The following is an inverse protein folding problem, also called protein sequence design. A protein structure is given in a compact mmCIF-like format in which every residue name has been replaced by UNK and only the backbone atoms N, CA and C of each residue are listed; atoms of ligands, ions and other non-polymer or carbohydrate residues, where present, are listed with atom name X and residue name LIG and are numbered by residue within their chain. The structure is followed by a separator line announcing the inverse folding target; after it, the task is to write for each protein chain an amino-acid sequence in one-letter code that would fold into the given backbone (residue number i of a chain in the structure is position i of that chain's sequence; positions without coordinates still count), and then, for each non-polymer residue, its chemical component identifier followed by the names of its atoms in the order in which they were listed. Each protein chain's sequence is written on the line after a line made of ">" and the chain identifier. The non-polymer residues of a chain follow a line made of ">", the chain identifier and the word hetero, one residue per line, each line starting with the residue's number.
data_IF_749487663188
#
_entry.id   IF_749487663188
#
_cell.length_a   1.000
_cell.length_b   1.000
_cell.length_c   1.000
_cell.angle_alpha   90.00
_cell.angle_beta   90.00
_cell.angle_gamma   90.00
#
_symmetry.space_group_name_H-M   'P 1'
#
loop_
_entity.id
_entity.type
_entity.pdbx_description
1 polymer ?
#
# COMPACT_ATOMS: atom_id res chain seq x y z
N UNK A 1 -30.17 17.70 -19.82
CA UNK A 1 -29.30 18.23 -18.67
C UNK A 1 -30.23 19.54 -18.42
N UNK A 2 -30.23 19.92 -16.48
CA UNK A 2 -30.93 20.99 -16.57
C UNK A 2 -30.25 21.33 -15.20
N UNK A 3 -29.64 22.56 -15.05
CA UNK A 3 -29.78 23.44 -13.75
C UNK A 3 -30.08 22.51 -12.38
N UNK A 4 -29.70 22.35 -11.60
CA UNK A 4 -30.14 22.27 -10.15
C UNK A 4 -29.39 23.18 -8.83
N UNK A 5 -30.93 23.34 -7.86
CA UNK A 5 -30.03 23.69 -6.70
C UNK A 5 -29.35 23.11 -6.07
N UNK A 6 -28.31 23.60 -5.28
CA UNK A 6 -27.06 23.25 -4.66
C UNK A 6 -27.28 22.33 -3.40
N UNK A 7 -28.63 22.85 -2.97
CA UNK A 7 -28.96 22.77 -1.37
C UNK A 7 -30.08 21.40 -1.27
N UNK A 8 -30.52 21.44 -2.96
CA UNK A 8 -31.40 19.60 -3.01
C UNK A 8 -30.74 18.50 -3.00
N UNK A 9 -29.23 18.79 -3.66
CA UNK A 9 -28.51 17.66 -4.01
C UNK A 9 -27.83 17.08 -2.65
N UNK A 10 -27.97 15.76 -2.70
CA UNK A 10 -27.18 14.70 -1.52
C UNK A 10 -26.04 13.62 -2.15
N UNK A 11 -25.33 14.07 -1.21
CA UNK A 11 -24.08 12.92 -1.64
C UNK A 11 -24.85 11.25 -1.41
N UNK A 12 -24.58 10.19 -2.28
CA UNK A 12 -24.73 8.76 -1.94
C UNK A 12 -24.18 8.22 -0.90
N UNK A 13 -24.63 7.67 -0.01
CA UNK A 13 -24.58 7.46 1.59
C UNK A 13 -23.43 6.39 1.47
N UNK A 14 -23.49 5.85 0.44
CA UNK A 14 -21.96 4.53 0.65
C UNK A 14 -20.80 5.34 -0.51
N UNK A 15 -20.64 6.71 -0.86
CA UNK A 15 -20.08 6.81 -1.94
C UNK A 15 -18.12 7.21 -1.20
N UNK A 16 -18.83 7.22 0.29
CA UNK A 16 -17.07 7.57 0.40
C UNK A 16 -16.04 5.80 0.96
N UNK A 17 -16.91 4.94 1.00
CA UNK A 17 -16.73 3.15 0.96
C UNK A 17 -16.11 2.80 -0.19
N UNK A 18 -16.38 3.44 -1.63
CA UNK A 18 -15.79 3.38 -2.90
C UNK A 18 -14.78 4.04 -3.50
N UNK A 19 -15.45 5.58 -2.89
CA UNK A 19 -14.29 6.71 -3.53
C UNK A 19 -13.69 7.77 -2.54
N UNK A 20 -12.57 8.00 -2.54
CA UNK A 20 -11.70 9.26 -1.97
C UNK A 20 -12.29 10.67 -2.39
N UNK A 21 -11.88 11.59 -1.45
CA UNK A 21 -11.86 13.26 -1.73
C UNK A 21 -10.33 13.61 -2.46
N UNK A 22 -10.48 14.14 -3.24
CA UNK A 22 -9.56 15.29 -3.41
C UNK A 22 -8.84 15.93 -2.07
N UNK A 23 -7.49 16.14 -1.86
CA UNK A 23 -7.21 16.96 -0.58
C UNK A 23 -5.59 17.76 -1.71
N UNK A 24 -5.50 18.37 -0.66
CA UNK A 24 -4.23 19.17 -0.69
C UNK A 24 -4.03 20.38 -1.93
N UNK A 25 -3.43 20.60 -2.32
CA UNK A 25 -3.18 20.88 -3.39
C UNK A 25 -3.59 20.98 -4.42
N UNK A 26 -3.61 19.65 -5.01
CA UNK A 26 -4.29 19.46 -5.93
C UNK A 26 -6.13 19.72 -5.57
N UNK A 27 -6.48 19.43 -4.43
CA UNK A 27 -7.85 19.94 -4.25
C UNK A 27 -8.24 21.94 -4.70
N UNK A 28 -7.44 22.49 -4.33
CA UNK A 28 -7.08 23.82 -4.75
C UNK A 28 -7.08 24.27 -5.87
N UNK A 29 -5.90 23.20 -7.15
CA UNK A 29 -6.13 23.80 -8.30
C UNK A 29 -7.51 22.63 -9.06
N UNK A 30 -8.08 22.14 -8.25
CA UNK A 30 -9.65 21.56 -8.69
C UNK A 30 -10.94 22.54 -8.42
N UNK A 31 -10.84 23.63 -7.37
CA UNK A 31 -11.10 24.37 -7.02
C UNK A 31 -11.71 25.98 -8.07
N UNK A 32 -10.08 25.96 -8.38
CA UNK A 32 -9.58 26.98 -9.39
C UNK A 32 -10.32 26.60 -10.78
N UNK A 33 -10.11 25.53 -10.97
CA UNK A 33 -10.95 25.09 -12.38
C UNK A 33 -11.84 25.21 -12.38
N UNK A 34 -12.90 25.07 -11.35
CA UNK A 34 -13.98 25.07 -11.48
C UNK A 34 -14.61 26.56 -11.38
N UNK A 35 -13.65 27.19 -10.69
CA UNK A 35 -13.91 28.53 -10.87
C UNK A 35 -13.79 29.30 -11.98
N UNK A 36 -13.05 29.09 -12.91
CA UNK A 36 -12.54 29.63 -14.19
C UNK A 36 -13.25 29.38 -15.06
N UNK A 37 -13.58 28.33 -15.21
CA UNK A 37 -14.02 27.15 -16.14
C UNK A 37 -15.81 26.94 -15.84
N UNK A 38 -16.14 27.03 -15.15
CA UNK A 38 -17.45 26.19 -14.43
C UNK A 38 -17.06 25.01 -14.28
N UNK A 39 -18.36 24.14 -14.68
CA UNK A 39 -18.29 22.78 -14.29
C UNK A 39 -18.89 22.36 -16.08
N UNK A 40 -18.03 21.88 -16.54
CA UNK A 40 -17.92 21.39 -17.88
C UNK A 40 -18.77 19.94 -17.98
N UNK A 41 -18.35 19.15 -17.02
CA UNK A 41 -19.27 17.85 -17.01
C UNK A 41 -19.98 17.99 -16.27
N UNK A 42 -21.72 17.62 -16.60
CA UNK A 42 -22.65 17.70 -15.75
C UNK A 42 -22.57 16.89 -14.61
N UNK A 43 -23.09 17.03 -13.60
CA UNK A 43 -23.07 15.80 -12.16
C UNK A 43 -24.11 14.86 -12.68
N UNK A 44 -24.16 13.69 -12.25
CA UNK A 44 -25.13 12.59 -12.56
C UNK A 44 -25.90 12.42 -11.44
N UNK A 45 -26.97 12.83 -11.06
CA UNK A 45 -28.56 12.39 -10.20
C UNK A 45 -29.13 11.90 -9.98
N UNK A 46 -30.17 11.02 -9.21
CA UNK A 46 -31.04 10.47 -9.25
C UNK A 46 -32.34 11.06 -9.36
N UNK A 47 -33.67 11.04 -9.74
CA UNK A 47 -34.87 11.32 -9.52
C UNK A 47 -35.19 12.52 -8.14
N UNK A 48 -34.46 11.76 -7.34
CA UNK A 48 -34.11 12.15 -5.80
C UNK A 48 -33.68 13.28 -5.30
N UNK A 49 -32.63 13.46 -6.44
CA UNK A 49 -31.34 14.48 -5.81
C UNK A 49 -30.41 13.72 -5.14
N UNK A 50 -30.13 12.28 -5.46
CA UNK A 50 -28.96 11.80 -5.12
C UNK A 50 -27.88 11.98 -6.05
N UNK A 51 -26.22 12.51 -5.67
CA UNK A 51 -25.34 12.25 -6.71
C UNK A 51 -24.90 11.06 -6.77
N UNK A 52 -24.96 10.54 -7.76
CA UNK A 52 -23.98 9.22 -8.48
C UNK A 52 -22.58 9.46 -9.00
N UNK A 53 -22.74 10.51 -9.97
CA UNK A 53 -21.08 10.84 -10.06
C UNK A 53 -20.75 12.45 -9.99
N UNK A 54 -19.90 12.95 -9.88
CA UNK A 54 -19.76 14.08 -9.72
C UNK A 54 -19.20 14.88 -7.74
N UNK A 55 -19.24 14.08 -7.03
CA UNK A 55 -19.47 14.33 -5.50
C UNK A 55 -18.31 15.50 -5.79
N UNK A 56 -17.32 15.56 -6.46
CA UNK A 56 -15.91 16.57 -6.08
C UNK A 56 -16.32 17.79 -6.76
N UNK A 57 -17.16 18.02 -8.15
CA UNK A 57 -17.63 19.10 -8.75
C UNK A 57 -18.75 19.82 -7.63
N UNK A 58 -19.72 18.89 -6.71
CA UNK A 58 -20.78 19.07 -6.05
C UNK A 58 -19.99 20.02 -4.85
N UNK A 59 -18.57 19.23 -4.21
CA UNK A 59 -18.31 20.04 -3.54
C UNK A 59 -17.35 21.21 -3.45
N UNK A 60 -16.63 21.26 -4.88
CA UNK A 60 -16.22 22.53 -5.12
C UNK A 60 -17.18 23.85 -5.54
N UNK A 61 -18.26 23.58 -6.45
CA UNK A 61 -19.08 24.26 -6.59
C UNK A 61 -20.11 24.90 -5.05
N UNK A 62 -19.99 24.30 -3.95
CA UNK A 62 -20.50 24.75 -2.60
C UNK A 62 -19.52 25.36 -1.53
N UNK A 63 -18.68 25.27 -2.16
CA UNK A 63 -17.04 25.85 -1.74
C UNK A 63 -16.64 27.34 -1.77
N UNK A 64 -17.14 27.41 -3.26
CA UNK A 64 -16.86 28.61 -4.51
C UNK A 64 -18.61 29.64 -4.25
N UNK A 65 -19.26 29.04 -4.01
CA UNK A 65 -21.08 29.64 -3.51
C UNK A 65 -21.35 29.18 -4.73
N UNK A 66 -21.69 28.69 -5.37
CA UNK A 66 -22.55 28.79 -6.79
C UNK A 66 -23.74 28.12 -5.95
N UNK A 67 -24.97 29.02 -6.44
CA UNK A 67 -26.23 28.61 -6.41
C UNK A 67 -26.62 27.15 -6.78
N UNK A 68 -26.77 26.84 -8.10
CA UNK A 68 -27.09 26.08 -9.47
C UNK A 68 -25.69 25.39 -9.94
N UNK A 69 -25.97 24.39 -10.36
CA UNK A 69 -25.34 23.24 -10.98
C UNK A 69 -25.72 22.24 -12.42
N UNK A 70 -25.73 22.28 -13.26
CA UNK A 70 -25.30 21.26 -14.56
C UNK A 70 -25.13 19.94 -14.26
N UNK A 71 -27.01 19.14 -14.05
CA UNK A 71 -27.15 17.84 -13.76
C UNK A 71 -28.22 17.33 -15.11
N UNK A 72 -27.21 16.01 -14.91
CA UNK A 72 -28.14 14.83 -15.78
C UNK A 72 -28.70 14.52 -14.32
N UNK A 73 -30.35 14.02 -14.75
CA UNK A 73 -31.01 13.48 -13.75
C UNK A 73 -31.79 11.57 -14.54
N UNK A 74 -30.78 11.31 -13.86
CA UNK A 74 -31.41 9.38 -14.23
C UNK A 74 -32.63 9.10 -13.52
N UNK A 75 -33.44 7.98 -13.63
CA UNK A 75 -34.35 7.36 -13.57
C UNK A 75 -33.42 5.86 -13.15
N UNK A 76 -33.86 5.74 -11.99
CA UNK A 76 -33.60 4.05 -11.60
C UNK A 76 -35.02 3.84 -10.91
N UNK A 77 -35.18 2.25 -11.55
CA UNK A 77 -36.37 1.41 -10.98
C UNK A 77 -35.82 -0.10 -10.17
N UNK A 78 -36.67 -0.80 -10.39
CA UNK A 78 -36.83 -2.45 -9.56
C UNK A 78 -36.49 -3.06 -11.18
N UNK A 79 -35.37 -3.65 -11.36
CA UNK A 79 -35.72 -4.45 -13.21
C UNK A 79 -34.24 -5.66 -13.19
N UNK A 80 -34.77 -6.16 -14.07
CA UNK A 80 -33.87 -7.36 -14.15
C UNK A 80 -33.31 -8.35 -13.13
N UNK A 81 -34.24 -8.22 -12.01
CA UNK A 81 -33.91 -8.60 -10.81
C UNK A 81 -32.87 -8.25 -9.85
N UNK A 82 -32.76 -7.05 -10.13
CA UNK A 82 -31.57 -5.74 -9.63
C UNK A 82 -32.96 -5.08 -9.10
N UNK A 83 -32.84 -4.76 -7.69
CA UNK A 83 -33.09 -3.58 -7.25
C UNK A 83 -32.61 -1.94 -7.82
N UNK A 84 -33.78 -1.05 -7.07
CA UNK A 84 -33.13 0.30 -7.51
C UNK A 84 -31.75 0.57 -7.06
N UNK A 85 -31.89 0.49 -5.31
CA UNK A 85 -30.42 0.71 -4.93
C UNK A 85 -28.84 0.11 -5.42
N UNK A 86 -29.23 -1.37 -6.41
CA UNK A 86 -27.81 -2.32 -6.71
C UNK A 86 -28.16 -0.95 -8.23
N UNK A 87 -28.88 -0.90 -8.68
CA UNK A 87 -28.67 0.20 -10.36
C UNK A 87 -28.08 0.90 -9.85
N UNK A 88 -28.42 1.95 -8.83
CA UNK A 88 -27.33 3.08 -8.79
C UNK A 88 -26.16 2.83 -8.48
N UNK A 89 -26.12 1.85 -7.47
CA UNK A 89 -24.32 1.51 -7.14
C UNK A 89 -23.38 1.24 -7.97
N UNK A 90 -24.61 -0.14 -8.91
CA UNK A 90 -23.48 -0.18 -10.07
C UNK A 90 -23.35 1.20 -10.78
N UNK A 91 -24.07 2.14 -11.63
CA UNK A 91 -23.87 3.29 -12.21
C UNK A 91 -22.77 4.16 -11.43
N UNK A 92 -23.11 4.04 -10.21
CA UNK A 92 -21.95 5.12 -8.79
C UNK A 92 -20.52 4.35 -9.78
N UNK A 93 -20.47 3.07 -9.50
CA UNK A 93 -19.08 2.48 -9.90
C UNK A 93 -18.50 2.84 -11.01
N UNK A 94 -19.36 1.84 -11.69
CA UNK A 94 -18.61 2.22 -13.19
C UNK A 94 -18.45 3.97 -13.95
N UNK A 95 -19.39 4.44 -13.77
CA UNK A 95 -19.16 5.61 -14.19
C UNK A 95 -17.92 6.32 -13.29
N UNK A 96 -17.96 6.60 -12.00
CA UNK A 96 -16.87 6.83 -11.23
C UNK A 96 -15.35 6.54 -11.92
N UNK A 97 -14.84 4.86 -11.71
CA UNK A 97 -14.03 4.30 -12.90
C UNK A 97 -13.71 4.55 -13.66
N UNK A 98 -14.77 4.70 -14.46
CA UNK A 98 -14.52 5.46 -16.61
C UNK A 98 -13.91 6.37 -16.46
N UNK A 99 -14.01 7.80 -15.65
CA UNK A 99 -14.22 8.84 -15.65
C UNK A 99 -12.54 9.20 -14.96
N UNK A 100 -12.57 9.06 -13.74
CA UNK A 100 -11.21 9.08 -12.92
C UNK A 100 -10.12 8.84 -13.52
N UNK A 101 -10.29 7.30 -14.11
CA UNK A 101 -9.64 6.56 -14.47
C UNK A 101 -8.59 5.74 -13.20
N UNK A 102 -8.13 4.59 -13.92
CA UNK A 102 -7.60 3.43 -12.40
C UNK A 102 -7.25 3.83 -11.55
N UNK A 103 -5.87 4.45 -11.98
CA UNK A 103 -4.14 4.66 -11.48
C UNK A 103 -4.68 5.80 -9.93
N UNK A 104 -5.79 6.43 -10.04
CA UNK A 104 -5.52 7.19 -8.90
C UNK A 104 -6.37 6.60 -7.45
N UNK A 105 -6.71 5.46 -7.42
CA UNK A 105 -8.07 4.87 -6.61
C UNK A 105 -7.18 4.22 -5.68
N UNK A 106 -7.52 4.25 -3.81
CA UNK A 106 -6.68 3.49 -3.46
C UNK A 106 -7.44 2.23 -3.48
N UNK A 107 -6.46 1.03 -3.58
CA UNK A 107 -6.29 -0.08 -3.64
C UNK A 107 -7.80 -1.02 -2.63
N UNK A 108 -8.16 -0.56 -1.51
CA UNK A 108 -8.54 -1.47 -0.87
C UNK A 108 -10.22 -1.34 -1.07
N UNK A 109 -10.26 0.44 -1.60
CA UNK A 109 -11.59 1.18 -2.05
C UNK A 109 -11.85 0.13 -3.73
N UNK A 110 -10.49 0.31 -4.48
CA UNK A 110 -11.24 -0.46 -5.84
C UNK A 110 -11.70 -2.00 -5.53
N UNK A 111 -10.86 -2.76 -4.44
CA UNK A 111 -11.15 -4.29 -3.78
C UNK A 111 -12.78 -4.04 -4.04
N UNK A 112 -13.30 -3.52 -2.83
CA UNK A 112 -14.65 -3.16 -2.69
C UNK A 112 -15.12 -2.45 -3.78
N UNK A 113 -15.38 -1.63 -4.81
CA UNK A 113 -16.13 -1.51 -5.51
C UNK A 113 -15.79 -3.20 -6.49
N UNK A 114 -15.08 -3.83 -7.23
CA UNK A 114 -14.91 -4.77 -7.76
C UNK A 114 -15.71 -6.18 -7.15
N UNK A 115 -15.84 -6.13 -5.68
CA UNK A 115 -16.73 -7.33 -5.18
C UNK A 115 -17.91 -6.86 -5.25
N UNK A 116 -18.67 -5.57 -5.01
CA UNK A 116 -20.10 -5.28 -5.51
C UNK A 116 -20.18 -5.04 -6.86
N UNK A 117 -19.20 -4.78 -8.01
CA UNK A 117 -19.71 -5.38 -9.58
C UNK A 117 -19.98 -6.71 -9.60
N UNK A 118 -19.00 -7.52 -8.91
CA UNK A 118 -19.43 -8.93 -9.25
C UNK A 118 -20.70 -9.62 -8.26
N UNK A 119 -20.52 -8.97 -7.30
CA UNK A 119 -22.34 -9.03 -6.36
C UNK A 119 -23.36 -9.08 -7.51
N UNK A 120 -23.54 -7.69 -8.09
CA UNK A 120 -24.53 -7.20 -8.71
C UNK A 120 -25.01 -7.72 -10.06
N UNK A 121 -23.19 -8.42 -10.73
CA UNK A 121 -23.51 -8.95 -12.17
C UNK A 121 -23.43 -9.92 -12.20
N UNK A 122 -23.97 -10.89 -10.55
CA UNK A 122 -23.82 -12.45 -10.20
C UNK A 122 -22.32 -13.42 -10.70
N UNK A 123 -21.42 -12.82 -10.59
CA UNK A 123 -20.21 -13.59 -11.30
C UNK A 123 -19.96 -14.22 -9.93
N UNK A 124 -20.08 -15.18 -9.56
CA UNK A 124 -19.65 -16.66 -8.97
C UNK A 124 -18.25 -17.58 -9.62
N UNK A 125 -17.15 -17.32 -8.33
CA UNK A 125 -15.53 -18.18 -9.26
C UNK A 125 -15.68 -19.18 -10.15
N UNK A 126 -15.04 -18.75 -11.54
CA UNK A 126 -14.59 -19.01 -12.22
C UNK A 126 -15.37 -19.88 -13.50
N UNK A 127 -17.09 -19.85 -13.52
CA UNK A 127 -17.39 -20.85 -14.32
C UNK A 127 -18.89 -19.84 -14.77
N UNK A 128 -18.81 -19.73 -16.25
CA UNK A 128 -20.21 -19.14 -16.65
C UNK A 128 -21.97 -20.33 -16.53
N UNK A 129 -21.95 -20.19 -15.10
CA UNK A 129 -23.16 -20.91 -14.85
C UNK A 129 -24.20 -20.04 -15.55
N UNK A 130 -24.80 -20.37 -17.07
CA UNK A 130 -25.69 -19.55 -17.37
C UNK A 130 -26.85 -19.82 -16.08
N UNK A 131 -26.92 -18.63 -15.28
CA UNK A 131 -27.94 -18.56 -14.74
C UNK A 131 -29.61 -17.82 -15.35
N UNK A 132 -30.38 -18.65 -15.83
CA UNK A 132 -31.87 -18.38 -15.37
C UNK A 132 -31.71 -16.86 -14.78
N UNK A 133 -32.19 -16.35 -15.58
CA UNK A 133 -32.82 -15.27 -15.61
C UNK A 133 -32.93 -14.26 -16.84
N UNK A 134 -33.39 -14.83 -18.18
CA UNK A 134 -33.57 -14.60 -19.27
C UNK A 134 -34.55 -15.11 -20.19
N UNK A 135 -35.59 -15.18 -19.67
CA UNK A 135 -36.97 -15.70 -20.67
C UNK A 135 -37.83 -14.06 -20.57
N UNK A 136 -37.41 -13.10 -20.96
CA UNK A 136 -37.74 -11.98 -21.40
C UNK A 136 -37.59 -11.71 -22.81
N UNK A 137 -38.87 -12.02 -23.61
CA UNK A 137 -38.95 -11.91 -25.17
C UNK A 137 -39.74 -10.12 -25.00
N UNK A 138 -38.39 -9.20 -25.49
CA UNK A 138 -37.94 -8.20 -26.08
C UNK A 138 -36.76 -8.10 -27.02
N UNK A 139 -36.58 -8.04 -28.39
CA UNK A 139 -36.12 -7.53 -28.66
C UNK A 139 -35.40 -6.26 -28.76
N UNK A 140 -34.08 -5.40 -28.33
CA UNK A 140 -33.46 -4.98 -28.55
C UNK A 140 -32.08 -4.87 -29.07
N UNK A 141 -31.85 -5.26 -30.13
CA UNK A 141 -30.50 -5.09 -30.43
C UNK A 141 -29.75 -4.87 -29.78
N UNK A 142 -29.60 -3.52 -29.09
CA UNK A 142 -28.81 -3.09 -28.20
C UNK A 142 -28.11 -3.73 -26.98
N UNK A 143 -28.84 -4.50 -26.22
CA UNK A 143 -28.76 -4.59 -25.23
C UNK A 143 -28.91 -6.22 -24.90
N UNK A 144 -29.02 -6.85 -26.30
CA UNK A 144 -28.96 -8.39 -26.07
C UNK A 144 -27.00 -8.76 -25.72
N UNK A 145 -26.39 -7.74 -26.30
CA UNK A 145 -25.11 -7.93 -25.58
C UNK A 145 -24.99 -8.02 -24.03
N UNK A 146 -25.39 -6.81 -23.46
CA UNK A 146 -25.31 -6.57 -22.19
C UNK A 146 -25.55 -7.80 -21.12
N UNK A 147 -26.09 -8.35 -21.25
CA UNK A 147 -26.52 -9.54 -20.19
C UNK A 147 -25.97 -10.87 -20.45
N UNK A 148 -25.37 -10.93 -21.85
CA UNK A 148 -24.56 -12.85 -22.23
C UNK A 148 -23.11 -12.62 -21.56
N UNK A 149 -22.52 -11.56 -20.91
CA UNK A 149 -21.34 -11.67 -20.43
C UNK A 149 -20.39 -11.08 -19.35
N UNK A 150 -21.39 -11.90 -17.82
CA UNK A 150 -21.04 -11.47 -16.87
C UNK A 150 -19.44 -12.69 -16.64
N UNK A 151 -18.29 -12.45 -17.48
CA UNK A 151 -17.39 -12.82 -17.40
C UNK A 151 -16.53 -12.05 -16.49
N UNK A 152 -15.40 -12.45 -15.03
CA UNK A 152 -14.48 -11.76 -14.62
C UNK A 152 -13.72 -11.04 -15.53
N UNK A 153 -13.40 -11.56 -16.73
CA UNK A 153 -12.83 -10.88 -17.69
C UNK A 153 -13.14 -9.34 -18.40
N UNK A 154 -14.67 -9.28 -18.56
CA UNK A 154 -14.84 -8.63 -19.21
C UNK A 154 -15.54 -7.64 -17.84
N UNK A 155 -15.66 -7.50 -16.81
CA UNK A 155 -15.71 -6.35 -16.07
C UNK A 155 -14.16 -6.41 -16.03
N UNK A 156 -12.82 -7.13 -16.16
CA UNK A 156 -11.57 -6.32 -15.85
C UNK A 156 -11.58 -5.44 -17.23
N UNK A 157 -11.79 -6.14 -18.38
CA UNK A 157 -11.80 -5.32 -19.81
C UNK A 157 -12.63 -3.54 -19.19
N UNK A 158 -13.83 -3.23 -19.11
CA UNK A 158 -14.33 -2.82 -18.83
C UNK A 158 -14.04 -1.98 -17.95
N UNK A 159 -13.39 -2.12 -16.72
CA UNK A 159 -12.87 -1.23 -15.83
C UNK A 159 -11.34 -0.95 -16.80
N UNK A 160 -10.89 -1.51 -17.40
CA UNK A 160 -9.35 -1.52 -17.86
C UNK A 160 -8.49 -1.87 -17.48
N UNK A 161 -8.60 -3.41 -16.61
CA UNK A 161 -7.58 -4.07 -15.64
C UNK A 161 -7.71 -5.02 -16.31
N UNK A 162 -6.52 -6.12 -15.74
CA UNK A 162 -5.84 -7.22 -16.17
C UNK A 162 -7.01 -8.02 -15.19
N UNK A 163 -7.20 -9.45 -15.57
CA UNK A 163 -7.70 -10.41 -14.77
C UNK A 163 -6.69 -10.67 -13.21
N UNK A 164 -5.36 -10.94 -13.87
CA UNK A 164 -4.53 -11.16 -12.62
C UNK A 164 -4.52 -9.83 -11.59
N UNK A 165 -4.89 -8.38 -11.93
CA UNK A 165 -4.97 -7.39 -11.22
C UNK A 165 -6.12 -7.21 -10.26
N UNK A 166 -7.61 -7.60 -10.96
CA UNK A 166 -8.66 -7.73 -10.44
C UNK A 166 -8.65 -8.96 -9.17
N UNK A 167 -7.79 -10.53 -9.35
CA UNK A 167 -8.01 -10.99 -8.58
C UNK A 167 -7.24 -11.20 -7.60
N UNK A 168 -6.12 -10.32 -7.62
CA UNK A 168 -5.06 -9.56 -6.50
C UNK A 168 -5.94 -8.86 -5.77
N UNK A 169 -6.32 -7.78 -5.98
CA UNK A 169 -7.26 -6.22 -5.25
C UNK A 169 -8.37 -7.29 -4.79
N UNK A 170 -9.41 -8.28 -5.03
CA UNK A 170 -10.37 -8.99 -4.65
C UNK A 170 -9.70 -9.79 -3.26
N UNK A 171 -8.57 -10.00 -3.62
CA UNK A 171 -7.93 -11.17 -2.17
C UNK A 171 -7.79 -9.94 -1.45
N UNK A 172 -7.37 -8.76 -1.44
CA UNK A 172 -7.66 -7.79 -0.35
C UNK A 172 -9.06 -7.84 0.67
N UNK A 173 -9.86 -8.20 0.11
CA UNK A 173 -10.92 -8.04 1.16
C UNK A 173 -11.08 -9.28 2.14
N UNK A 174 -10.43 -10.63 2.12
CA UNK A 174 -9.92 -11.53 2.58
C UNK A 174 -8.61 -11.24 3.81
N UNK A 175 -8.55 -10.32 3.83
CA UNK A 175 -7.54 -9.67 4.64
C UNK A 175 -8.17 -9.22 6.46
N UNK A 176 -7.75 -9.31 7.58
CA UNK A 176 -8.55 -8.54 8.71
C UNK A 176 -8.46 -7.11 8.41
N UNK A 177 -9.47 -6.78 9.40
CA UNK A 177 -9.57 -5.05 9.52
C UNK A 177 -8.41 -4.34 9.47
N UNK A 178 -7.69 -5.01 10.85
CA UNK A 178 -6.53 -4.06 10.87
C UNK A 178 -5.82 -3.93 9.63
N UNK A 179 -5.82 -5.43 9.00
CA UNK A 179 -4.18 -5.07 7.50
C UNK A 179 -5.60 -4.23 6.64
N UNK A 180 -6.81 -4.52 6.51
CA UNK A 180 -7.40 -3.57 5.28
C UNK A 180 -6.84 -1.87 5.83
N UNK A 181 -7.64 -1.43 7.28
CA UNK A 181 -6.97 0.20 7.39
C UNK A 181 -5.34 0.32 7.24
N UNK A 182 -4.61 -0.23 7.15
CA UNK A 182 -2.81 -0.32 6.84
C UNK A 182 -2.73 -0.46 5.11
N UNK A 183 -3.86 -1.20 4.34
CA UNK A 183 -3.68 -0.81 2.91
C UNK A 183 -4.51 0.16 2.43
N UNK A 184 -5.08 0.64 3.43
CA UNK A 184 -6.66 1.97 2.90
C UNK A 184 -5.77 3.11 3.11
N UNK A 185 -4.60 3.25 4.22
CA UNK A 185 -3.60 3.84 4.42
C UNK A 185 -2.78 4.61 3.62
N UNK A 186 -2.15 3.64 3.07
CA UNK A 186 -1.13 3.44 1.75
C UNK A 186 0.07 3.07 2.75
N UNK A 187 0.06 2.69 3.94
CA UNK A 187 1.01 2.01 5.26
C UNK A 187 1.77 0.29 3.92
N UNK A 188 0.43 -0.35 3.95
CA UNK A 188 0.78 -1.66 3.54
C UNK A 188 0.63 -1.24 1.66
N UNK A 189 1.42 -1.63 1.22
CA UNK A 189 1.18 -2.26 -0.22
C UNK A 189 0.21 -3.20 -0.75
N UNK A 190 -0.46 -2.94 -1.85
CA UNK A 190 -1.62 -3.85 -2.33
C UNK A 190 -0.82 -4.75 -2.64
N UNK A 191 0.31 -5.45 -3.16
CA UNK A 191 1.11 -6.37 -3.39
C UNK A 191 1.32 -7.56 -2.10
N UNK A 192 1.68 -6.65 -0.80
CA UNK A 192 2.32 -7.23 0.42
C UNK A 192 0.84 -7.59 0.60
N UNK A 193 -0.11 -6.89 0.94
CA UNK A 193 -1.77 -7.10 1.43
C UNK A 193 -2.28 -8.17 0.87
N UNK A 194 -1.95 -8.58 -0.76
CA UNK A 194 -2.60 -9.86 -1.31
C UNK A 194 -1.85 -11.19 -0.53
N UNK A 195 -0.36 -10.84 -0.37
CA UNK A 195 0.45 -12.45 0.09
C UNK A 195 -0.12 -12.52 1.63
N UNK A 196 -0.34 -11.44 2.20
CA UNK A 196 -1.15 -11.55 4.09
C UNK A 196 -2.32 -12.14 3.43
N UNK A 197 -3.17 -12.41 3.10
CA UNK A 197 -4.59 -12.61 2.23
C UNK A 197 -4.82 -13.73 1.84
N UNK A 198 -3.37 -14.48 1.73
CA UNK A 198 -3.07 -16.00 1.69
C UNK A 198 -3.63 -17.15 2.75
N UNK A 199 -3.17 -16.24 3.82
CA UNK A 199 -2.73 -16.77 5.52
C UNK A 199 -4.22 -16.83 5.69
N UNK A 200 -4.93 -18.00 6.47
CA UNK A 200 -6.06 -17.75 7.25
C UNK A 200 -6.38 -16.55 8.64
N UNK A 201 -7.25 -16.57 8.47
CA UNK A 201 -7.85 -14.78 9.37
C UNK A 201 -7.12 -14.99 10.68
N UNK A 202 -6.88 -16.19 11.64
CA UNK A 202 -6.28 -16.83 12.85
C UNK A 202 -4.80 -16.39 12.60
N UNK A 203 -4.06 -16.62 11.41
CA UNK A 203 -2.84 -16.38 11.05
C UNK A 203 -2.38 -15.42 11.04
N UNK A 204 -3.51 -14.39 10.11
CA UNK A 204 -3.22 -12.53 9.53
C UNK A 204 -2.88 -12.09 11.02
N UNK A 205 -4.33 -12.55 12.39
CA UNK A 205 -4.07 -12.08 13.27
C UNK A 205 -3.25 -12.26 14.31
N UNK A 206 -2.76 -13.20 14.06
CA UNK A 206 -1.41 -13.33 14.89
C UNK A 206 -0.37 -13.11 14.58
N UNK A 207 0.21 -12.89 13.49
CA UNK A 207 1.17 -11.88 12.56
C UNK A 207 1.30 -10.91 12.77
N UNK A 208 -0.35 -9.93 13.11
CA UNK A 208 -0.56 -8.55 12.98
C UNK A 208 -0.16 -8.53 14.89
N UNK A 209 -0.45 -9.73 15.76
CA UNK A 209 -0.70 -8.92 17.02
C UNK A 209 0.90 -9.12 17.90
N UNK A 210 1.75 -9.94 16.75
CA UNK A 210 2.73 -9.80 16.77
C UNK A 210 3.74 -8.69 16.78
N UNK A 211 3.22 -8.25 15.20
CA UNK A 211 4.79 -7.51 14.87
C UNK A 211 3.64 -6.04 14.97
N UNK A 212 2.37 -5.89 14.78
CA UNK A 212 1.86 -4.39 15.29
C UNK A 212 1.60 -3.82 13.27
N UNK A 213 1.96 -2.74 13.87
CA UNK A 213 1.96 -1.86 12.49
C UNK A 213 3.55 -2.36 11.42
N UNK A 214 4.25 -2.53 12.12
CA UNK A 214 5.15 -2.89 11.47
C UNK A 214 5.61 -4.16 10.72
N UNK A 215 4.20 -4.85 10.57
CA UNK A 215 4.03 -5.89 9.19
C UNK A 215 3.68 -4.90 8.02
N UNK A 216 3.65 -3.60 8.10
CA UNK A 216 3.37 -2.71 6.55
C UNK A 216 4.87 -2.89 5.79
N UNK A 217 6.27 -2.79 6.82
CA UNK A 217 7.63 -3.05 6.51
C UNK A 217 7.57 -4.15 6.25
N UNK A 218 7.51 -5.44 6.38
CA UNK A 218 7.75 -6.28 5.44
C UNK A 218 7.18 -6.37 3.65
N UNK A 219 8.17 -6.98 3.17
CA UNK A 219 8.70 -6.46 1.54
C UNK A 219 7.68 -7.97 1.42
N UNK A 220 6.68 -7.55 0.28
CA UNK A 220 6.21 -8.81 -0.50
C UNK A 220 7.30 -10.62 -0.67
N UNK A 221 8.39 -10.57 -0.70
CA UNK A 221 9.33 -11.45 -0.75
C UNK A 221 9.22 -11.89 0.80
N UNK A 222 9.24 -10.98 1.46
CA UNK A 222 9.83 -11.79 2.90
C UNK A 222 8.02 -12.49 3.38
N UNK A 223 7.00 -11.49 3.16
CA UNK A 223 6.14 -12.39 3.61
C UNK A 223 5.45 -13.91 3.24
N UNK A 224 5.99 -13.29 1.76
CA UNK A 224 5.68 -14.89 0.88
C UNK A 224 6.58 -16.01 1.43
N UNK A 225 7.74 -15.71 2.11
CA UNK A 225 9.07 -16.93 2.40
C UNK A 225 7.94 -17.35 4.16
N UNK A 226 7.73 -16.43 4.52
CA UNK A 226 7.08 -16.75 6.14
C UNK A 226 5.82 -17.32 5.96
N UNK A 227 5.31 -16.93 4.85
CA UNK A 227 3.84 -17.87 4.58
C UNK A 227 3.94 -19.24 4.28
N UNK A 228 5.13 -19.65 3.22
CA UNK A 228 5.90 -21.43 2.89
C UNK A 228 6.13 -21.76 4.30
N UNK A 229 7.27 -21.17 4.84
CA UNK A 229 7.51 -21.55 6.01
C UNK A 229 6.04 -21.98 7.37
N UNK A 230 5.20 -21.18 7.54
CA UNK A 230 4.10 -21.67 7.80
C UNK A 230 3.02 -22.57 7.83
N UNK A 231 3.30 -22.88 6.29
CA UNK A 231 2.76 -24.04 5.36
C UNK A 231 3.51 -25.59 5.49
N UNK A 232 4.69 -25.37 5.46
CA UNK A 232 5.41 -26.33 5.78
C UNK A 232 5.77 -26.78 7.41
N UNK A 233 5.53 -25.98 8.23
CA UNK A 233 4.92 -26.71 9.89
C UNK A 233 3.62 -26.57 9.99
N UNK A 234 2.55 -26.69 9.32
CA UNK A 234 1.21 -27.17 9.53
C UNK A 234 1.34 -28.83 8.67
N UNK A 235 1.80 -28.38 7.83
CA UNK A 235 2.04 -30.11 7.36
C UNK A 235 2.86 -30.78 7.88
N UNK A 236 4.09 -30.50 8.59
CA UNK A 236 4.50 -31.17 9.62
C UNK A 236 3.50 -31.89 10.89
N UNK A 237 2.82 -30.72 11.39
CA UNK A 237 2.31 -30.67 12.29
C UNK A 237 1.20 -32.00 12.33
N UNK A 238 0.90 -31.78 10.97
CA UNK A 238 -0.87 -32.64 10.48
C UNK A 238 -0.06 -34.16 10.43
N UNK A 239 1.18 -34.23 10.11
CA UNK A 239 1.70 -35.38 9.49
C UNK A 239 1.66 -36.45 11.26
N UNK A 240 2.19 -35.23 12.23
CA UNK A 240 2.62 -35.83 13.18
C UNK A 240 1.17 -36.15 14.02
N UNK A 241 0.08 -35.27 14.25
CA UNK A 241 -1.50 -35.80 14.61
C UNK A 241 -1.63 -37.28 14.15
N UNK A 242 -1.64 -37.50 12.99
CA UNK A 242 -2.27 -38.71 12.07
C UNK A 242 -1.30 -39.42 12.64
N UNK A 243 0.34 -40.01 12.75
CA UNK A 243 1.17 -40.34 13.58
C UNK A 243 0.61 -40.93 14.50
N UNK A 244 -0.23 -39.72 15.88
CA UNK A 244 -0.14 -40.12 16.95
C UNK A 244 -1.55 -40.63 17.21
N UNK A 245 -2.75 -40.26 16.56
CA UNK A 245 -3.66 -40.90 16.47
C UNK A 245 -4.05 -42.34 16.20
N UNK A 246 -3.02 -43.01 15.37
CA UNK A 246 -2.74 -44.25 14.73
C UNK A 246 -1.87 -45.04 15.37
N UNK A 247 -0.73 -44.49 16.62
CA UNK A 247 -0.16 -45.29 17.39
C UNK A 247 -1.29 -44.85 19.10
N UNK A 248 -2.59 -44.34 18.96
CA UNK A 248 -3.53 -44.35 19.72
C UNK A 248 -4.50 -45.70 19.78
N UNK A 249 -4.59 -45.79 18.37
CA UNK A 249 -5.70 -46.68 18.03
C UNK A 249 -4.83 -48.07 18.29
N UNK A 250 -3.40 -48.16 17.95
CA UNK A 250 -2.24 -49.42 17.74
C UNK A 250 -2.45 -49.79 19.73
N UNK A 251 -2.63 -49.06 20.10
CA UNK A 251 -2.01 -49.23 21.82
C UNK A 251 -3.75 -49.35 22.48
N UNK A 252 -4.63 -48.71 21.85
CA UNK A 252 -6.22 -49.43 22.49
C UNK A 252 -6.51 -51.13 21.63
N UNK A 253 -5.95 -51.37 20.67
CA UNK A 253 -5.71 -52.74 20.33
C UNK A 253 -5.53 -53.87 20.81
N UNK A 254 -4.17 -53.37 21.38
CA UNK A 254 -3.35 -53.82 22.15
C UNK A 254 -3.40 -54.18 23.66
N UNK A 255 -4.00 -52.79 24.23
CA UNK A 255 -5.51 -53.19 25.93
C UNK A 255 -6.92 -54.25 25.44
N UNK A 256 -7.43 -54.32 24.57
CA UNK A 256 -7.77 -55.09 24.54
C UNK A 256 -7.60 -56.39 24.50
N UNK A 257 -7.07 -56.41 23.32
CA UNK A 257 -6.15 -58.46 23.41
C UNK A 257 -5.75 -58.34 24.70
N UNK A 258 -4.91 -57.80 25.54
CA UNK A 258 -4.21 -58.12 27.30
C UNK A 258 -5.29 -58.45 28.13
N UNK A 259 -6.70 -57.35 27.89
CA UNK A 259 -7.99 -57.96 28.36
C UNK A 259 -8.79 -58.92 28.17
N UNK A 260 -8.59 -59.42 27.22
CA UNK A 260 -9.58 -60.71 26.54
C UNK A 260 -8.23 -61.92 26.92
N UNK A 261 -6.88 -61.70 26.55
CA UNK A 261 -6.27 -62.90 27.67
C UNK A 261 -6.22 -62.81 28.99
N UNK A 262 -5.97 -61.56 29.72
CA UNK A 262 -6.68 -61.86 31.54
C UNK A 262 -8.00 -63.33 31.56
N UNK A 263 -8.79 -62.74 30.88
CA UNK A 263 -10.00 -63.41 31.30
C UNK A 263 -9.69 -65.11 30.57
N UNK A 264 -9.16 -65.18 29.49
CA UNK A 264 -8.93 -66.44 29.46
C UNK A 264 -8.08 -67.28 30.14
N UNK A 265 -7.09 -66.41 30.70
CA UNK A 265 -6.14 -66.96 32.08
C UNK A 265 -6.74 -67.01 33.37
N UNK A 266 -8.03 -66.50 33.58
CA UNK A 266 -8.70 -66.28 34.64
C UNK A 266 -9.68 -67.65 34.80
N UNK A 267 -10.08 -67.84 34.23
CA UNK A 267 -11.38 -68.98 33.20
C UNK A 267 -10.38 -70.59 33.32
N UNK A 268 -8.78 -70.65 33.22
CA UNK A 268 -8.07 -71.99 33.33
C UNK A 268 -8.29 -72.01 34.82
N UNK A 269 -9.03 -73.09 35.48
CA UNK A 269 -9.15 -73.85 36.90
C UNK A 269 -7.79 -74.42 36.75
N UNK A 270 -6.98 -74.66 37.73
CA UNK A 270 -5.73 -75.48 38.05
C UNK A 270 -6.25 -76.70 38.26
N UNK A 271 -6.13 -77.45 37.79
CA UNK A 271 -6.36 -79.48 38.19
C UNK A 271 -4.75 -79.11 38.06
N UNK A 272 -4.33 -80.12 39.08
CA UNK A 272 -2.97 -80.46 39.54
C UNK A 272 -2.27 -81.76 38.58
N UNK A 273 -2.02 -80.95 37.30
CA UNK A 273 -0.90 -82.18 37.18
C UNK A 273 0.60 -81.46 36.61
N UNK A 274 1.82 -82.30 36.92
CA UNK A 274 2.94 -81.66 36.44
C UNK A 274 3.79 -81.33 35.43
N UNK A 275 3.22 -80.50 35.16
CA UNK A 275 3.82 -79.87 33.94
C UNK A 275 3.05 -78.68 33.91
N UNK A 276 4.01 -76.73 34.27
CA UNK A 276 3.22 -75.89 33.56
C UNK A 276 3.36 -75.66 31.94
N UNK A 277 2.36 -75.68 31.84
CA UNK A 277 1.58 -75.57 30.19
C UNK A 277 2.59 -74.52 29.63
N UNK A 278 3.52 -74.82 28.54
CA UNK A 278 4.23 -74.44 27.72
C UNK A 278 3.44 -72.83 27.26
N UNK A 279 2.38 -73.03 27.11
CA UNK A 279 1.64 -71.93 26.33
C UNK A 279 1.16 -70.74 27.56
N UNK A 280 1.41 -71.15 28.96
CA UNK A 280 1.39 -69.83 30.23
C UNK A 280 2.52 -69.48 30.44
N UNK A 281 4.07 -69.96 29.86
CA UNK A 281 5.46 -70.06 30.03
C UNK A 281 5.60 -68.77 28.53
N UNK A 282 4.75 -68.90 27.29
CA UNK A 282 4.96 -68.14 26.50
C UNK A 282 4.27 -66.73 26.74
N UNK A 283 2.99 -66.82 27.15
CA UNK A 283 1.92 -65.71 27.63
C UNK A 283 2.52 -65.06 28.41
N UNK A 284 3.61 -65.38 29.50
CA UNK A 284 4.55 -64.41 30.99
C UNK A 284 5.67 -64.25 29.97
N UNK A 285 6.42 -64.90 29.03
CA UNK A 285 7.53 -64.42 28.44
C UNK A 285 7.30 -63.22 27.33
N UNK A 286 5.65 -63.18 26.59
CA UNK A 286 5.09 -61.98 25.67
C UNK A 286 4.32 -61.06 26.79
N UNK A 287 3.81 -61.07 27.44
CA UNK A 287 3.38 -59.90 28.34
C UNK A 287 4.79 -59.39 29.48
N UNK A 288 5.82 -59.69 29.60
CA UNK A 288 7.07 -59.34 29.83
C UNK A 288 8.03 -58.80 28.55
N UNK A 289 7.72 -58.71 27.16
CA UNK A 289 8.45 -58.21 26.00
C UNK A 289 7.53 -56.75 25.90
N UNK A 290 5.83 -57.14 26.08
CA UNK A 290 5.22 -56.07 26.01
C UNK A 290 4.80 -54.90 26.93
N UNK A 291 5.39 -55.43 28.09
CA UNK A 291 5.77 -54.31 29.30
C UNK A 291 7.28 -53.69 29.21
N UNK A 292 8.08 -54.13 28.45
CA UNK A 292 9.20 -52.95 27.89
C UNK A 292 8.92 -52.84 26.88
N UNK A 293 8.48 -52.86 26.17
CA UNK A 293 7.72 -52.14 24.54
C UNK A 293 7.18 -50.75 24.89
N UNK A 294 6.06 -51.23 26.42
CA UNK A 294 5.57 -50.09 27.13
C UNK A 294 6.59 -49.19 27.58
N UNK A 295 7.50 -49.21 28.53
CA UNK A 295 8.07 -48.60 28.79
C UNK A 295 8.98 -48.09 28.34
N UNK A 296 9.55 -48.44 26.97
CA UNK A 296 10.47 -48.17 26.13
C UNK A 296 9.63 -46.79 25.10
N UNK A 297 8.26 -46.91 24.83
CA UNK A 297 7.74 -46.08 24.41
C UNK A 297 7.17 -44.48 25.29
N UNK A 298 6.53 -44.84 26.60
CA UNK A 298 6.57 -43.88 27.44
C UNK A 298 8.12 -43.09 27.45
N UNK A 299 9.24 -43.78 27.44
CA UNK A 299 10.38 -42.90 27.72
C UNK A 299 10.17 -42.28 26.47
N UNK A 300 10.35 -42.67 25.25
CA UNK A 300 10.15 -42.30 23.59
C UNK A 300 9.11 -40.92 23.84
N UNK A 301 7.97 -41.32 24.75
CA UNK A 301 7.09 -40.30 24.37
C UNK A 301 7.75 -38.92 24.95
N UNK A 302 8.35 -38.88 26.08
CA UNK A 302 8.67 -38.08 27.43
C UNK A 302 9.57 -37.13 26.32
N UNK A 303 10.68 -37.88 25.64
CA UNK A 303 11.88 -37.43 25.09
C UNK A 303 11.39 -36.30 23.86
N UNK A 304 9.96 -36.60 23.20
CA UNK A 304 9.65 -35.77 22.22
C UNK A 304 8.61 -35.15 22.55
N UNK A 305 8.23 -34.69 23.61
CA UNK A 305 7.84 -33.82 24.59
C UNK A 305 8.77 -32.67 25.21
N UNK A 306 9.57 -33.37 25.09
CA UNK A 306 10.88 -32.21 25.69
C UNK A 306 11.29 -31.27 24.72
N UNK A 307 11.69 -31.99 23.26
CA UNK A 307 12.41 -31.85 22.05
C UNK A 307 11.04 -30.71 21.10
N UNK A 308 9.90 -31.51 21.51
CA UNK A 308 8.74 -30.02 21.30
C UNK A 308 9.00 -28.72 22.52
N UNK A 309 9.10 -28.66 23.66
CA UNK A 309 8.87 -27.65 24.58
C UNK A 309 10.60 -27.06 23.64
N UNK A 310 11.33 -27.76 23.29
CA UNK A 310 12.61 -27.23 23.27
C UNK A 310 12.05 -26.45 21.88
N UNK A 311 11.88 -26.89 20.96
CA UNK A 311 11.23 -25.78 19.74
C UNK A 311 10.74 -25.08 19.64
N UNK A 312 9.72 -25.34 20.68
CA UNK A 312 8.78 -23.99 21.05
C UNK A 312 9.51 -22.72 21.39
N UNK A 313 10.45 -22.93 22.60
CA UNK A 313 11.15 -22.06 23.03
C UNK A 313 12.36 -21.37 22.11
N UNK A 314 12.84 -22.36 21.09
CA UNK A 314 13.13 -21.85 20.17
C UNK A 314 13.14 -20.98 18.84
N UNK A 315 11.67 -21.09 18.60
CA UNK A 315 10.57 -20.58 18.13
C UNK A 315 10.27 -18.97 18.54
N UNK A 316 10.31 -19.14 19.79
CA UNK A 316 10.06 -18.04 20.60
C UNK A 316 11.03 -17.26 20.96
N UNK A 317 12.44 -17.43 21.20
CA UNK A 317 13.59 -16.74 20.72
C UNK A 317 13.45 -16.21 19.72
N UNK A 318 13.73 -16.66 17.91
CA UNK A 318 13.44 -16.06 17.00
C UNK A 318 12.66 -15.17 17.06
N UNK A 319 11.59 -15.05 17.23
CA UNK A 319 10.66 -14.42 17.09
C UNK A 319 11.26 -13.10 17.75
N UNK A 320 11.37 -13.43 19.14
CA UNK A 320 12.02 -12.16 20.06
C UNK A 320 13.43 -11.62 19.59
N UNK A 321 14.23 -12.22 18.93
CA UNK A 321 15.41 -11.43 18.16
C UNK A 321 15.12 -10.75 16.84
N UNK A 322 14.13 -11.26 16.57
CA UNK A 322 13.68 -10.17 15.24
C UNK A 322 12.48 -9.15 15.23
N UNK A 323 12.04 -9.28 16.43
CA UNK A 323 11.32 -7.83 16.62
C UNK A 323 12.20 -7.10 17.57
N UNK A 324 13.50 -6.99 18.13
CA UNK A 324 14.49 -6.11 18.50
C UNK A 324 15.15 -5.64 17.22
N UNK A 325 15.84 -6.72 16.28
CA UNK A 325 16.31 -6.30 15.34
C UNK A 325 15.13 -5.21 14.26
N UNK A 326 13.85 -5.26 14.53
CA UNK A 326 12.89 -4.91 13.86
C UNK A 326 12.76 -3.31 14.29
N UNK A 327 13.03 -3.31 16.42
CA UNK A 327 13.15 -2.19 16.52
C UNK A 327 14.11 -0.76 16.95
N UNK A 328 15.33 -1.89 16.46
CA UNK A 328 16.84 -1.28 16.08
C UNK A 328 16.43 -0.26 14.64
N UNK A 329 16.21 -1.00 13.67
CA UNK A 329 15.85 -0.57 12.20
C UNK A 329 15.20 0.60 12.57
N UNK A 330 14.02 0.53 12.97
CA UNK A 330 13.24 2.00 13.42
C UNK A 330 13.43 3.04 13.95
N UNK A 331 14.91 3.07 14.65
CA UNK A 331 15.03 4.00 15.46
C UNK A 331 16.46 4.59 14.66
N UNK A 332 17.20 3.79 13.71
CA UNK A 332 17.93 3.90 12.71
C UNK A 332 17.55 4.83 11.71
N UNK A 333 15.73 4.31 10.65
CA UNK A 333 15.06 5.22 10.01
C UNK A 333 14.58 6.43 10.65
N UNK A 334 14.44 6.79 12.18
CA UNK A 334 13.91 8.26 12.85
C UNK A 334 15.27 8.62 12.74
N UNK A 335 16.46 8.80 12.87
CA UNK A 335 17.74 8.85 13.04
C UNK A 335 17.96 9.61 11.61
N UNK A 336 17.99 8.65 10.40
CA UNK A 336 18.16 8.95 9.19
C UNK A 336 16.99 10.32 8.73
N UNK A 337 15.90 10.32 8.94
CA UNK A 337 14.43 11.19 8.90
C UNK A 337 15.03 12.43 9.46
N UNK A 338 15.62 12.39 10.65
CA UNK A 338 15.52 13.49 11.16
C UNK A 338 17.10 14.20 10.65
N UNK A 339 17.96 13.36 10.09
CA UNK A 339 19.14 13.81 9.77
C UNK A 339 18.98 14.59 8.61
N UNK A 340 18.17 13.69 7.53
CA UNK A 340 17.58 14.60 6.59
C UNK A 340 17.10 15.90 6.56
N UNK A 341 15.87 16.00 7.24
CA UNK A 341 15.23 17.00 7.58
C UNK A 341 16.14 18.06 8.08
N UNK A 342 17.64 17.66 8.98
CA UNK A 342 18.51 18.88 9.55
C UNK A 342 19.23 19.41 8.03
N UNK A 343 19.55 18.23 6.79
CA UNK A 343 19.99 18.44 5.34
C UNK A 343 19.36 19.40 4.90
N UNK A 344 17.57 19.35 4.87
CA UNK A 344 16.90 19.68 4.06
C UNK A 344 16.89 21.33 4.11
N UNK A 345 16.80 21.53 6.12
CA UNK A 345 16.80 22.86 6.78
C UNK A 345 18.45 23.92 6.06
N UNK A 346 19.53 23.08 6.37
CA UNK A 346 20.73 23.38 6.20
C UNK A 346 21.02 23.51 4.18
N UNK A 347 20.41 23.28 3.72
CA UNK A 347 20.22 23.24 2.26
C UNK A 347 19.06 24.71 2.01
N UNK A 348 18.18 24.77 2.44
CA UNK A 348 17.39 25.80 2.34
C UNK A 348 17.89 27.56 2.84
N UNK A 349 18.59 27.39 4.14
CA UNK A 349 19.75 28.53 4.70
C UNK A 349 20.71 28.89 3.68
N UNK A 350 21.12 27.69 3.56
CA UNK A 350 22.83 28.03 2.87
C UNK A 350 22.15 28.09 0.84
N UNK A 351 21.18 28.01 0.61
CA UNK A 351 20.44 27.97 -1.00
C UNK A 351 20.01 29.37 -0.99
N UNK A 352 19.51 29.96 0.07
CA UNK A 352 19.05 31.42 -0.22
C UNK A 352 19.99 32.15 -0.32
N UNK A 353 21.03 31.86 0.78
CA UNK A 353 22.39 32.64 0.76
C UNK A 353 22.96 33.03 -0.01
N UNK A 354 23.62 31.82 -0.95
CA UNK A 354 24.22 31.67 -2.19
C UNK A 354 23.27 32.27 -3.26
N UNK A 355 21.96 32.33 -3.58
CA UNK A 355 21.62 32.34 -4.48
C UNK A 355 21.19 34.16 -4.61
N UNK A 356 21.23 34.59 -3.62
CA UNK A 356 21.10 36.05 -3.35
C UNK A 356 22.55 36.69 -3.17
N UNK A 357 23.33 35.79 -3.53
CA UNK A 357 24.68 36.68 -3.68
C UNK A 357 25.15 36.62 -5.46
N UNK A 358 24.57 35.37 -5.85
CA UNK A 358 24.87 35.64 -6.98
C UNK A 358 23.81 36.80 -8.13
N UNK A 359 22.46 36.62 -7.87
CA UNK A 359 21.69 37.89 -8.19
C UNK A 359 22.92 38.91 -7.69
N UNK A 360 23.01 39.28 -6.24
CA UNK A 360 24.07 40.30 -6.60
C UNK A 360 25.43 41.19 -7.13
N UNK A 361 25.67 39.49 -7.37
CA UNK A 361 26.67 39.48 -8.74
C UNK A 361 26.54 39.90 -10.22
N UNK A 362 25.04 39.10 -10.46
CA UNK A 362 24.67 39.56 -11.65
C UNK A 362 24.79 41.34 -11.32
N UNK A 363 23.79 41.91 -11.01
CA UNK A 363 23.61 43.43 -11.06
C UNK A 363 24.75 43.99 -10.85
N UNK A 364 26.14 43.32 -10.16
CA UNK A 364 27.44 44.20 -10.34
C UNK A 364 27.61 44.62 -12.05
N UNK A 365 27.23 42.97 -12.58
CA UNK A 365 28.25 42.84 -13.60
C UNK A 365 27.24 43.51 -14.65
N UNK A 366 26.02 43.40 -14.86
CA UNK A 366 25.56 44.67 -15.89
C UNK A 366 25.36 46.23 -15.12
N UNK A 367 25.83 46.73 -14.15
CA UNK A 367 26.24 47.90 -13.94
C UNK A 367 27.81 47.90 -14.19
N UNK A 368 28.81 47.11 -14.49
CA UNK A 368 29.80 47.04 -15.30
C UNK A 368 30.06 47.35 -16.13
N UNK A 369 28.80 46.41 -17.20
CA UNK A 369 28.50 46.46 -18.53
C UNK A 369 28.46 47.84 -19.28
N UNK A 370 27.21 48.44 -18.36
CA UNK A 370 26.96 49.60 -18.54
C UNK A 370 28.03 50.42 -18.41
N UNK A 371 28.71 50.60 -17.48
CA UNK A 371 29.95 51.81 -17.41
C UNK A 371 30.88 50.97 -18.51
N UNK A 372 31.43 50.40 -19.39
CA UNK A 372 31.69 49.84 -20.04
C UNK A 372 31.71 50.00 -21.64
N UNK A 373 30.16 49.84 -21.70
CA UNK A 373 29.52 50.54 -22.77
C UNK A 373 29.64 52.17 -22.75
N UNK A 374 29.52 52.65 -21.71
CA UNK A 374 29.13 54.01 -22.10
C UNK A 374 30.79 54.69 -22.09
N UNK A 375 31.59 54.25 -21.74
CA UNK A 375 33.08 54.53 -22.07
C UNK A 375 33.70 53.92 -23.78
N UNK A 376 32.74 53.00 -23.84
CA UNK A 376 33.31 52.67 -25.22
C UNK A 376 32.52 53.87 -26.13
N UNK A 377 31.68 53.86 -26.16
CA UNK A 377 30.75 54.92 -26.73
C UNK A 377 31.46 56.22 -26.51
N UNK A 378 32.36 56.83 -25.24
CA UNK A 378 32.93 57.55 -25.42
C UNK A 378 33.88 57.62 -25.97
N UNK A 379 34.49 56.75 -25.95
CA UNK A 379 35.88 56.20 -27.31
C UNK A 379 35.38 56.40 -28.17
N UNK A 380 34.07 56.29 -28.92
CA UNK A 380 34.31 56.06 -30.82
C UNK A 380 33.44 57.36 -30.68
N UNK A 381 33.05 58.52 -29.87
CA UNK A 381 33.06 59.83 -30.06
C UNK A 381 34.49 59.98 -30.26
N UNK A 382 35.14 59.81 -29.52
CA UNK A 382 36.81 60.64 -29.28
C UNK A 382 37.05 60.14 -30.88
N UNK A 383 37.20 61.30 -31.54
CA UNK A 383 38.24 60.84 -32.95
C UNK A 383 39.46 60.59 -33.22
N UNK A 384 39.53 59.47 -33.09
CA UNK A 384 41.35 59.03 -32.17
C UNK A 384 42.08 59.51 -33.12
N UNK A 385 42.01 59.73 -34.60
CA UNK A 385 43.08 60.20 -35.52
C UNK A 385 43.16 61.87 -35.26
N UNK A 386 42.37 62.27 -34.34
CA UNK A 386 42.53 64.13 -34.32
C UNK A 386 43.26 64.27 -33.49
N UNK A 387 43.61 63.98 -32.21
CA UNK A 387 43.81 63.61 -31.20
C UNK A 387 45.51 63.76 -31.36
N UNK A 388 46.22 65.25 -30.76
CA UNK A 388 47.67 65.75 -30.89
C UNK A 388 48.80 64.99 -30.05
N UNK A 389 49.20 64.60 -31.10
CA UNK A 389 50.53 63.75 -29.74
C UNK A 389 50.95 64.61 -28.08
N UNK A 390 49.99 64.42 -27.49
CA UNK A 390 50.35 64.86 -26.21
C UNK A 390 50.75 63.13 -25.69
N UNK A 391 51.50 63.75 -24.63
CA UNK A 391 52.30 62.47 -23.67
C UNK A 391 51.03 62.56 -22.66
N UNK A 392 50.73 61.08 -22.73
CA UNK A 392 49.93 60.42 -22.25
C UNK A 392 50.84 60.75 -20.77
N UNK A 393 49.72 61.12 -20.01
CA UNK A 393 50.36 60.44 -18.84
C UNK A 393 48.94 61.03 -17.47
N UNK A 394 47.57 60.99 -17.84
CA UNK A 394 46.63 61.20 -16.90
C UNK A 394 45.48 59.97 -16.99
N UNK A 395 44.99 60.06 -18.33
CA UNK A 395 43.85 59.35 -18.54
C UNK A 395 44.03 58.15 -18.59
N UNK A 396 45.22 57.14 -18.91
CA UNK A 396 45.67 55.90 -19.14
C UNK A 396 45.80 55.38 -17.72
N UNK A 397 46.92 56.41 -17.50
CA UNK A 397 47.05 56.03 -15.92
C UNK A 397 45.92 55.94 -14.79
N UNK A 398 44.92 56.83 -14.88
CA UNK A 398 43.65 56.51 -14.34
C UNK A 398 42.71 55.23 -14.88
N UNK A 399 43.38 54.93 -15.43
CA UNK A 399 42.28 53.55 -16.32
C UNK A 399 42.91 52.58 -15.77
N UNK A 400 44.52 52.39 -15.81
CA UNK A 400 45.20 51.60 -15.15
C UNK A 400 44.95 51.31 -13.96
N UNK A 401 45.05 52.48 -13.61
CA UNK A 401 44.33 52.39 -11.55
C UNK A 401 43.33 51.62 -11.34
N UNK A 402 42.46 52.30 -12.36
CA UNK A 402 40.83 51.77 -12.19
C UNK A 402 40.80 50.14 -12.84
N UNK A 403 41.69 49.57 -13.68
CA UNK A 403 41.70 48.63 -13.61
C UNK A 403 42.55 47.49 -12.80
N UNK A 404 43.80 47.97 -11.92
CA UNK A 404 44.16 47.50 -11.12
C UNK A 404 43.62 47.31 -9.97
N UNK A 405 42.49 48.47 -9.78
CA UNK A 405 41.82 48.35 -8.47
C UNK A 405 40.39 47.15 -8.97
N UNK A 406 39.82 46.73 -9.81
CA UNK A 406 39.27 45.86 -10.50
C UNK A 406 39.81 44.68 -10.26
N UNK A 407 40.89 44.05 -10.63
CA UNK A 407 41.91 43.06 -10.70
C UNK A 407 42.11 42.98 -9.08
N UNK A 408 42.12 43.85 -7.95
CA UNK A 408 42.90 43.62 -6.53
C UNK A 408 41.25 43.50 -6.33
N UNK A 409 40.34 44.15 -6.43
CA UNK A 409 38.85 43.03 -5.52
C UNK A 409 38.62 41.91 -6.50
N UNK A 410 38.62 41.43 -7.81
CA UNK A 410 38.17 40.30 -8.08
C UNK A 410 39.28 39.26 -7.32
N UNK A 411 40.85 39.21 -7.19
CA UNK A 411 41.64 38.16 -6.28
C UNK A 411 41.15 38.18 -5.03
N UNK A 412 40.90 39.61 -4.40
CA UNK A 412 40.36 39.60 -2.80
C UNK A 412 38.89 38.81 -2.80
N UNK A 413 38.15 39.40 -3.57
CA UNK A 413 36.98 37.82 -3.81
C UNK A 413 36.86 36.50 -4.02
N UNK A 414 37.97 36.01 -4.51
CA UNK A 414 38.38 35.10 -4.98
C UNK A 414 38.97 34.48 -4.06
N UNK A 415 39.81 35.11 -3.07
CA UNK A 415 40.48 34.49 -1.97
C UNK A 415 39.40 34.30 -0.48
N UNK A 416 38.49 35.64 -0.76
CA UNK A 416 37.73 35.44 0.16
C UNK A 416 36.50 34.07 0.26
N UNK A 417 36.13 33.81 -1.20
CA UNK A 417 35.28 32.70 -1.48
C UNK A 417 35.88 31.65 -1.04
N UNK A 418 37.52 31.42 -1.23
CA UNK A 418 38.02 30.33 -0.89
C UNK A 418 38.16 29.97 0.35
N UNK A 419 38.22 31.14 1.10
CA UNK A 419 38.36 30.98 2.74
C UNK A 419 37.53 30.83 3.45
N UNK A 420 35.93 30.84 3.00
CA UNK A 420 34.33 30.51 3.46
C UNK A 420 34.18 31.90 4.77
N UNK A 421 34.92 32.54 4.64
CA UNK A 421 34.53 33.79 5.48
C UNK A 421 33.55 34.72 4.87
N UNK A 422 32.07 35.02 4.54
CA UNK A 422 31.01 35.56 3.97
C UNK A 422 31.57 36.83 4.89
N UNK A 423 31.40 38.34 4.58
CA UNK A 423 31.74 39.44 4.99
C UNK A 423 30.65 40.42 4.60
N UNK A 424 29.50 40.82 5.38
CA UNK A 424 28.62 41.72 5.31
C UNK A 424 29.18 43.20 5.03
N UNK A 425 28.06 43.78 4.13
CA UNK A 425 28.48 45.33 3.89
C UNK A 425 27.06 45.53 3.75
N UNK A 426 26.81 46.96 4.70
CA UNK A 426 25.83 47.37 5.65
C UNK A 426 25.91 48.47 4.28
N UNK A 427 24.30 48.41 3.87
CA UNK A 427 24.06 49.76 3.20
C UNK A 427 24.45 51.35 3.71
N UNK A 428 24.84 51.95 2.89
CA UNK A 428 25.30 53.54 3.60
C UNK A 428 24.39 54.01 2.66
N UNK A 429 23.11 54.91 3.45
CA UNK A 429 22.21 55.13 2.77
C UNK A 429 22.89 57.04 2.82
N UNK A 430 22.94 57.20 1.21
CA UNK A 430 22.74 59.08 1.15
C UNK A 430 22.11 59.16 0.03
#
# INVERSE_FOLDING_TARGET
>A
MQMVDINLLKEYPRNREFFDDIEGERWQEFVESIRTSGIIVPLIVTQDYIVISGNQRLKAAKEIGLKEVPCEVRTYEDRDGLTKEDWMLKDLIETNLRQRGIGNLNPMKLARCILELERIYGVKRGGNRKNILVNSSYQSETVSHLISGNSQKEIAQNIGLTERRIQQLKKLNELIPELQILVEQGKLSSSAGEQLAYLEPEQQKELYNTLGDAVADLKRSEIESLRKQMEEYRKQYLDMQNKITALEKQKKEAEEIKEELEKKIAEIKPEVIEKVPDDYQELKNTLKTINEQSEQLTKRLNELEQEKNRLDELRRKAIEEKRQALEEKARAEAEVKNIRYELEQLKQQYGIEAKKQCELADKLIEEIKKVIANATGILELMDIEKLPDYKYNDFSTTLLIFIDKLEKLYQSAEEKARSGKIVFFKRKEE
#
